data_IF_982471742296
#
_entry.id   IF_982471742296
#
_cell.length_a   1.000
_cell.length_b   1.000
_cell.length_c   1.000
_cell.angle_alpha   90.00
_cell.angle_beta   90.00
_cell.angle_gamma   90.00
#
_symmetry.space_group_name_H-M   'P 1'
#
loop_
_entity.id
_entity.type
_entity.pdbx_description
1 polymer ?
#
# COMPACT_ATOMS: atom_id res chain seq x y z
N UNK A 1 -13.96 -21.36 2.09
CA UNK A 1 -12.72 -20.42 3.11
C UNK A 1 -14.20 -19.36 4.19
N UNK A 2 -14.25 -19.82 5.19
CA UNK A 2 -14.97 -18.79 5.72
C UNK A 2 -14.23 -17.69 6.17
N UNK A 3 -14.90 -16.76 6.15
CA UNK A 3 -14.20 -15.30 6.82
C UNK A 3 -14.96 -15.06 7.88
N UNK A 4 -13.93 -14.97 8.50
CA UNK A 4 -14.16 -15.00 10.47
C UNK A 4 -14.18 -13.71 10.02
N UNK A 5 -15.28 -12.82 10.56
CA UNK A 5 -15.29 -10.93 10.94
C UNK A 5 -14.43 -11.09 11.86
N UNK A 6 -13.52 -10.22 11.55
CA UNK A 6 -12.62 -9.70 12.53
C UNK A 6 -13.21 -8.84 14.02
N UNK A 7 -12.69 -9.44 15.06
CA UNK A 7 -13.56 -8.72 16.52
C UNK A 7 -12.64 -8.07 16.30
N UNK A 8 -12.86 -6.50 16.39
CA UNK A 8 -12.05 -5.60 16.68
C UNK A 8 -11.62 -5.91 18.46
N UNK A 9 -10.53 -5.65 19.08
CA UNK A 9 -10.54 -5.89 20.47
C UNK A 9 -10.88 -4.64 21.53
N UNK A 10 -12.61 -4.84 21.84
CA UNK A 10 -12.81 -3.86 22.49
C UNK A 10 -11.95 -3.23 23.75
N UNK A 11 -11.70 -2.47 23.94
CA UNK A 11 -11.00 -1.69 25.13
C UNK A 11 -11.24 -1.94 26.29
N UNK A 12 -10.88 -2.55 27.57
CA UNK A 12 -10.73 -3.11 28.54
C UNK A 12 -11.45 -2.26 29.72
N UNK A 13 -11.07 -0.97 29.05
CA UNK A 13 -12.12 -0.33 30.29
C UNK A 13 -13.71 0.56 29.54
N UNK A 14 -13.85 -0.31 29.14
CA UNK A 14 -15.35 0.31 28.49
C UNK A 14 -16.45 -0.40 29.67
N UNK A 15 -17.44 0.52 30.02
CA UNK A 15 -18.18 0.15 31.41
C UNK A 15 -19.37 -0.53 30.47
N UNK A 16 -19.79 -1.52 31.38
CA UNK A 16 -20.79 -2.23 31.29
C UNK A 16 -22.45 -1.39 30.43
N UNK A 17 -22.69 -0.38 31.04
CA UNK A 17 -23.83 -0.05 30.41
C UNK A 17 -23.57 0.65 28.89
N UNK A 18 -22.24 0.89 28.73
CA UNK A 18 -22.28 1.38 27.44
C UNK A 18 -21.75 0.35 26.32
N UNK A 19 -22.13 -0.61 26.62
CA UNK A 19 -21.86 -2.32 25.63
C UNK A 19 -23.08 -2.76 25.40
N UNK A 20 -23.28 -2.08 23.66
CA UNK A 20 -24.77 -2.40 23.11
C UNK A 20 -24.89 -3.31 22.50
N UNK A 21 -25.73 -4.42 22.91
CA UNK A 21 -25.69 -6.03 22.04
C UNK A 21 -26.55 -5.56 20.57
N UNK A 22 -24.82 -5.86 19.46
CA UNK A 22 -25.28 -5.83 18.20
C UNK A 22 -26.31 -7.34 17.83
N UNK A 23 -27.28 -6.88 17.58
CA UNK A 23 -27.81 -8.00 16.92
C UNK A 23 -28.28 -8.24 15.24
N UNK A 24 -28.64 -9.17 14.81
CA UNK A 24 -28.80 -9.19 13.37
C UNK A 24 -29.76 -8.58 12.63
N UNK A 25 -29.77 -8.14 11.74
CA UNK A 25 -31.31 -7.41 11.08
C UNK A 25 -32.37 -8.18 10.71
N UNK A 26 -32.35 -9.70 10.87
CA UNK A 26 -33.61 -10.78 11.32
C UNK A 26 -34.19 -10.42 12.40
N UNK A 27 -33.74 -10.37 13.54
CA UNK A 27 -33.74 -9.84 15.27
C UNK A 27 -35.09 -8.33 15.18
N UNK A 28 -35.96 -8.62 15.41
CA UNK A 28 -37.04 -7.26 15.77
C UNK A 28 -36.91 -7.01 16.94
N UNK A 29 -35.90 -6.20 16.71
CA UNK A 29 -35.43 -5.17 18.10
C UNK A 29 -34.41 -4.52 17.79
N UNK A 30 -34.58 -3.08 18.97
CA UNK A 30 -34.27 -1.58 18.48
C UNK A 30 -34.60 -1.01 17.32
N UNK A 31 -33.95 -0.58 16.34
CA UNK A 31 -33.70 0.23 14.92
C UNK A 31 -34.40 -0.80 13.54
N UNK A 32 -34.76 -1.95 14.10
CA UNK A 32 -35.30 -2.86 13.16
C UNK A 32 -35.93 -2.57 11.88
N UNK A 33 -36.91 -1.81 11.85
CA UNK A 33 -37.71 -0.75 11.04
C UNK A 33 -36.84 0.30 10.60
N UNK A 34 -36.20 1.14 10.23
CA UNK A 34 -34.97 1.87 9.92
C UNK A 34 -33.93 1.49 9.44
N UNK A 35 -33.84 0.27 9.36
CA UNK A 35 -32.71 -0.83 8.93
C UNK A 35 -33.41 -1.32 7.34
N UNK A 36 -34.19 -2.00 7.80
CA UNK A 36 -34.96 -2.45 6.91
C UNK A 36 -35.85 -1.33 5.80
N UNK A 37 -35.90 0.17 5.96
CA UNK A 37 -36.35 1.15 4.88
C UNK A 37 -34.88 1.87 4.20
N UNK A 38 -33.50 1.23 4.53
CA UNK A 38 -32.58 1.46 3.87
C UNK A 38 -32.45 0.92 2.67
N UNK A 39 -32.87 -0.39 2.34
CA UNK A 39 -32.98 -0.96 1.06
C UNK A 39 -32.34 -2.43 1.16
N UNK A 40 -32.21 -2.94 0.01
CA UNK A 40 -30.98 -3.88 -0.22
C UNK A 40 -29.87 -3.66 -0.34
N UNK A 41 -28.86 -4.34 -0.04
CA UNK A 41 -27.47 -4.33 -0.04
C UNK A 41 -27.03 -4.32 -1.32
N UNK A 42 -26.51 -3.31 -1.77
CA UNK A 42 -25.01 -2.99 -3.17
C UNK A 42 -24.87 -4.08 -3.68
N UNK A 43 -24.49 -4.99 -2.94
CA UNK A 43 -24.31 -6.56 -3.27
C UNK A 43 -25.28 -7.42 -3.78
N UNK A 44 -26.07 -7.43 -3.71
CA UNK A 44 -27.14 -8.32 -3.96
C UNK A 44 -28.24 -7.81 -4.99
N UNK A 45 -27.93 -6.83 -5.35
CA UNK A 45 -28.42 -5.88 -6.24
C UNK A 45 -27.63 -5.75 -7.47
N UNK A 46 -26.24 -5.90 -7.68
CA UNK A 46 -25.18 -5.87 -8.46
C UNK A 46 -24.29 -6.81 -8.62
N UNK A 47 -24.21 -7.80 -7.69
CA UNK A 47 -22.88 -8.92 -7.91
C UNK A 47 -24.40 -10.04 -8.64
N UNK A 48 -23.62 -10.96 -9.06
CA UNK A 48 -24.26 -12.16 -10.11
C UNK A 48 -23.88 -13.43 -9.70
N UNK A 49 -22.63 -13.52 -9.17
CA UNK A 49 -22.01 -15.17 -9.12
C UNK A 49 -21.30 -15.33 -7.50
N UNK A 50 -21.98 -14.56 -6.51
CA UNK A 50 -20.91 -14.58 -5.71
C UNK A 50 -19.66 -14.24 -5.58
N UNK A 51 -19.79 -13.10 -6.88
CA UNK A 51 -18.41 -12.45 -7.26
C UNK A 51 -17.99 -11.46 -6.07
N UNK A 52 -16.29 -11.39 -5.25
CA UNK A 52 -15.96 -10.96 -4.36
C UNK A 52 -15.47 -9.84 -5.04
N UNK A 53 -15.47 -8.46 -4.33
CA UNK A 53 -15.89 -7.39 -5.16
C UNK A 53 -14.58 -6.64 -5.32
N UNK A 54 -13.51 -7.16 -5.23
CA UNK A 54 -12.03 -6.51 -6.02
C UNK A 54 -11.23 -7.45 -6.45
N UNK A 55 -11.31 -7.99 -7.30
CA UNK A 55 -10.72 -9.37 -7.47
C UNK A 55 -9.61 -9.52 -9.17
N UNK A 56 -10.24 -8.26 -9.76
CA UNK A 56 -9.63 -8.27 -11.08
C UNK A 56 -8.49 -7.14 -11.45
N UNK A 57 -7.15 -7.55 -10.52
CA UNK A 57 -6.26 -6.54 -10.41
C UNK A 57 -5.38 -6.13 -11.14
N UNK A 58 -5.36 -6.76 -12.78
CA UNK A 58 -4.75 -7.29 -13.45
C UNK A 58 -5.49 -6.81 -14.95
N UNK A 59 -4.64 -6.16 -15.45
CA UNK A 59 -5.45 -5.34 -17.24
C UNK A 59 -4.96 -6.85 -17.97
N UNK A 60 -5.89 -7.02 -18.86
CA UNK A 60 -5.34 -7.76 -20.25
C UNK A 60 -4.10 -7.13 -21.18
N UNK A 61 -3.69 -5.84 -20.86
CA UNK A 61 -2.31 -4.88 -20.73
C UNK A 61 -1.62 -5.52 -20.41
N UNK A 62 -1.64 -5.55 -18.54
CA UNK A 62 -0.18 -6.22 -18.14
C UNK A 62 -0.63 -7.29 -17.77
N UNK A 63 -1.23 -8.20 -18.05
CA UNK A 63 -0.76 -9.36 -18.79
C UNK A 63 -0.03 -10.12 -19.92
N UNK A 64 -0.53 -9.21 -20.53
CA UNK A 64 0.19 -9.18 -22.52
C UNK A 64 2.07 -8.89 -22.24
N UNK A 65 2.11 -7.69 -21.39
CA UNK A 65 3.03 -7.01 -21.40
C UNK A 65 3.96 -7.66 -20.60
N UNK A 66 3.74 -8.74 -18.88
CA UNK A 66 4.44 -9.05 -17.82
C UNK A 66 4.33 -10.64 -18.03
N UNK A 67 3.37 -11.36 -19.68
CA UNK A 67 3.73 -12.67 -19.87
C UNK A 67 2.91 -13.17 -18.83
N UNK A 68 2.15 -13.00 -18.12
CA UNK A 68 1.08 -13.88 -17.11
C UNK A 68 0.64 -15.05 -18.08
N UNK A 69 0.58 -14.50 -19.49
CA UNK A 69 -0.39 -15.15 -20.37
C UNK A 69 0.21 -16.90 -20.23
N UNK A 70 0.37 -17.52 -19.76
CA UNK A 70 0.74 -18.93 -19.26
C UNK A 70 -0.34 -19.51 -18.75
N UNK A 71 -1.27 -19.65 -18.83
CA UNK A 71 -2.24 -20.72 -18.23
C UNK A 71 -2.46 -22.21 -19.01
N UNK A 72 -1.66 -23.20 -18.49
CA UNK A 72 -1.80 -24.58 -19.27
C UNK A 72 -3.15 -25.23 -19.29
N UNK A 73 -3.63 -24.68 -18.23
CA UNK A 73 -5.20 -25.37 -18.41
C UNK A 73 -6.49 -25.33 -19.45
N UNK A 74 -6.34 -23.72 -19.77
CA UNK A 74 -7.34 -23.31 -20.46
C UNK A 74 -7.15 -22.92 -21.93
N UNK A 75 -7.76 -23.62 -23.08
CA UNK A 75 -7.84 -23.16 -24.19
C UNK A 75 -7.50 -21.98 -24.60
N UNK A 76 -6.79 -21.34 -25.92
CA UNK A 76 -6.68 -19.99 -26.55
C UNK A 76 -7.89 -19.59 -27.23
N UNK A 77 -8.92 -20.70 -27.76
CA UNK A 77 -10.12 -20.05 -28.36
C UNK A 77 -11.57 -21.12 -27.56
N UNK A 78 -12.66 -20.31 -28.31
CA UNK A 78 -13.72 -21.12 -27.94
C UNK A 78 -14.06 -22.66 -28.07
N UNK A 79 -14.23 -23.06 -27.57
CA UNK A 79 -14.46 -24.72 -28.10
C UNK A 79 -15.97 -24.89 -27.68
N UNK A 80 -16.93 -25.53 -28.91
CA UNK A 80 -18.21 -26.06 -28.34
C UNK A 80 -18.19 -27.09 -27.70
N UNK A 81 -18.34 -27.75 -26.30
CA UNK A 81 -18.87 -28.59 -26.26
C UNK A 81 -19.94 -29.32 -26.27
N UNK A 82 -20.04 -30.51 -26.95
CA UNK A 82 -21.14 -31.19 -27.78
C UNK A 82 -21.78 -32.12 -26.40
N UNK A 83 -21.41 -32.37 -25.39
CA UNK A 83 -22.15 -33.15 -24.07
C UNK A 83 -22.52 -31.64 -23.38
N UNK A 84 -22.26 -31.05 -22.79
CA UNK A 84 -22.60 -29.92 -22.06
C UNK A 84 -23.57 -29.04 -22.94
N UNK A 85 -23.60 -29.01 -24.32
CA UNK A 85 -24.32 -28.01 -25.14
C UNK A 85 -24.14 -26.69 -24.97
N UNK A 86 -22.82 -26.35 -24.66
CA UNK A 86 -22.19 -24.90 -24.58
C UNK A 86 -20.78 -24.64 -24.95
N UNK A 87 -20.36 -23.31 -25.40
CA UNK A 87 -19.25 -23.23 -25.68
C UNK A 87 -18.10 -22.94 -23.93
N UNK A 88 -16.89 -23.83 -24.40
CA UNK A 88 -16.61 -23.33 -23.21
C UNK A 88 -15.65 -22.24 -23.01
N UNK A 89 -15.72 -21.71 -22.10
CA UNK A 89 -14.66 -20.34 -22.02
C UNK A 89 -13.41 -20.61 -22.12
N UNK A 90 -12.97 -19.22 -22.53
CA UNK A 90 -12.00 -18.87 -23.08
C UNK A 90 -10.88 -18.37 -21.92
N UNK A 91 -9.49 -18.19 -21.82
CA UNK A 91 -8.78 -17.48 -21.07
C UNK A 91 -9.36 -15.93 -20.85
N UNK A 92 -9.84 -15.13 -22.28
CA UNK A 92 -10.62 -14.27 -22.17
C UNK A 92 -11.69 -13.97 -20.63
N UNK A 93 -12.63 -15.23 -20.65
CA UNK A 93 -13.50 -15.28 -20.08
C UNK A 93 -13.46 -15.22 -18.33
N UNK A 94 -12.05 -15.54 -18.15
CA UNK A 94 -11.38 -16.12 -16.73
C UNK A 94 -9.95 -14.75 -16.35
N UNK A 95 -10.16 -13.67 -15.94
CA UNK A 95 -9.47 -12.95 -15.44
C UNK A 95 -9.03 -13.88 -14.51
N UNK A 96 -7.32 -12.98 -14.67
CA UNK A 96 -6.52 -13.70 -13.93
C UNK A 96 -6.56 -13.07 -12.27
N UNK A 97 -6.60 -13.90 -11.26
CA UNK A 97 -6.53 -13.01 -10.70
C UNK A 97 -5.12 -13.15 -9.23
N UNK A 98 -4.54 -12.12 -9.45
CA UNK A 98 -3.38 -12.12 -8.88
C UNK A 98 -2.96 -10.62 -8.14
N UNK A 99 -2.24 -10.22 -7.43
CA UNK A 99 -1.94 -8.91 -6.90
C UNK A 99 -2.13 -7.91 -7.83
N UNK A 100 -2.10 -6.55 -8.36
CA UNK A 100 -1.53 -5.93 -9.33
C UNK A 100 0.02 -5.43 -9.22
N UNK A 101 0.63 -5.90 -10.45
CA UNK A 101 2.05 -5.57 -10.61
C UNK A 101 1.96 -4.19 -10.77
N UNK A 102 2.35 -3.24 -9.30
CA UNK A 102 2.55 -1.86 -8.68
C UNK A 102 3.86 -1.93 -9.18
N UNK A 103 5.14 -2.41 -9.61
CA UNK A 103 6.46 -2.36 -9.74
C UNK A 103 6.90 -1.36 -8.60
N UNK A 104 6.47 -1.59 -7.02
CA UNK A 104 6.83 -0.50 -5.66
C UNK A 104 6.22 0.25 -5.89
N UNK A 105 5.20 1.32 -6.69
CA UNK A 105 4.59 2.36 -6.37
C UNK A 105 3.77 2.29 -5.10
N UNK A 106 2.95 1.34 -5.00
CA UNK A 106 2.00 1.57 -4.01
C UNK A 106 2.79 1.18 -2.55
N UNK A 107 3.90 0.56 -2.74
CA UNK A 107 4.75 0.54 -1.21
C UNK A 107 5.48 1.95 -1.00
N UNK A 108 6.12 2.37 -2.41
CA UNK A 108 6.45 3.79 -2.22
C UNK A 108 5.19 5.09 -1.47
N UNK A 109 4.45 4.85 -2.25
CA UNK A 109 3.16 5.77 -2.37
C UNK A 109 2.49 5.53 0.00
N UNK A 110 2.71 4.20 0.23
CA UNK A 110 2.32 3.68 1.24
C UNK A 110 3.28 4.65 2.26
N UNK A 111 4.84 4.81 1.91
CA UNK A 111 6.12 5.43 2.44
C UNK A 111 5.37 6.60 3.48
N UNK A 112 5.08 7.06 1.61
CA UNK A 112 4.71 8.88 1.53
C UNK A 112 3.47 9.29 2.59
N UNK A 113 2.69 8.22 2.50
CA UNK A 113 1.42 8.49 3.28
C UNK A 113 1.48 8.11 4.83
N UNK A 114 2.33 6.75 5.23
CA UNK A 114 2.81 7.23 6.36
C UNK A 114 3.61 8.13 7.30
N UNK A 115 4.58 8.94 6.12
CA UNK A 115 5.44 9.87 6.71
C UNK A 115 4.64 10.76 7.25
N UNK A 116 4.69 11.08 9.14
CA UNK A 116 4.13 12.28 9.32
C UNK A 116 5.01 13.38 8.98
N UNK A 117 3.60 14.50 8.56
CA UNK A 117 3.94 15.87 8.13
C UNK A 117 4.78 16.37 8.88
N UNK A 118 6.75 16.92 8.87
CA UNK A 118 7.46 17.32 9.09
C UNK A 118 7.08 18.06 10.26
N UNK A 119 6.98 17.96 11.75
CA UNK A 119 6.75 18.96 12.49
C UNK A 119 7.61 20.29 12.52
N UNK A 120 8.64 20.14 12.10
CA UNK A 120 9.63 20.98 11.87
C UNK A 120 9.27 22.15 10.51
N UNK A 121 8.48 23.51 11.29
CA UNK A 121 8.22 24.62 10.22
C UNK A 121 9.95 25.07 9.05
N UNK A 122 10.84 23.89 8.23
CA UNK A 122 11.48 24.01 7.28
C UNK A 122 11.24 24.78 6.07
N UNK A 123 11.84 25.63 5.79
CA UNK A 123 11.47 26.44 4.75
C UNK A 123 11.59 25.27 3.68
N UNK A 124 11.20 25.66 2.20
CA UNK A 124 11.10 24.82 1.08
C UNK A 124 13.15 24.83 0.87
N UNK A 125 13.42 26.04 1.12
CA UNK A 125 15.02 26.44 0.89
C UNK A 125 15.90 25.96 1.53
N UNK A 126 15.70 24.84 2.78
CA UNK A 126 16.33 24.58 4.00
C UNK A 126 16.16 23.02 3.32
N UNK A 127 14.75 22.49 2.84
CA UNK A 127 14.74 21.03 2.68
C UNK A 127 15.04 20.70 1.29
N UNK A 128 15.38 21.73 0.22
CA UNK A 128 15.72 21.35 -0.99
C UNK A 128 17.36 21.14 -0.90
N UNK A 129 18.30 22.19 0.08
CA UNK A 129 19.39 21.99 0.22
C UNK A 129 19.92 21.43 1.42
N UNK A 130 20.34 19.90 1.43
CA UNK A 130 20.67 19.16 2.77
C UNK A 130 22.47 19.83 3.02
N UNK A 131 22.83 20.25 3.99
CA UNK A 131 23.96 20.64 4.34
C UNK A 131 24.68 18.88 3.98
N UNK A 132 25.91 18.78 3.03
CA UNK A 132 26.58 17.83 2.70
C UNK A 132 27.52 17.38 3.65
N UNK A 133 27.85 15.90 3.81
CA UNK A 133 28.63 15.41 5.13
C UNK A 133 29.94 16.12 5.14
N UNK A 134 30.51 16.10 6.30
CA UNK A 134 31.73 16.65 6.54
C UNK A 134 33.10 16.57 5.69
N UNK A 135 33.12 15.36 5.38
CA UNK A 135 34.05 14.74 4.22
C UNK A 135 34.06 15.45 3.06
N UNK A 136 32.83 16.11 2.61
CA UNK A 136 32.47 16.05 1.02
C UNK A 136 32.96 17.93 1.37
N UNK A 137 33.18 18.57 2.42
CA UNK A 137 33.86 19.71 2.67
C UNK A 137 35.54 19.50 1.94
N UNK A 138 35.92 20.16 1.02
CA UNK A 138 37.54 20.06 1.42
C UNK A 138 37.85 21.40 2.78
N UNK A 139 38.84 20.41 3.39
CA UNK A 139 39.67 20.82 4.40
C UNK A 139 40.67 21.93 4.06
N UNK A 140 40.01 23.43 4.39
CA UNK A 140 41.34 24.38 4.48
C UNK A 140 42.34 23.92 5.24
N UNK A 141 43.48 23.83 5.04
CA UNK A 141 45.19 23.32 5.92
C UNK A 141 45.86 24.72 5.67
N UNK A 142 45.94 25.58 6.72
CA UNK A 142 46.36 26.53 6.51
C UNK A 142 47.77 26.14 6.92
N UNK A 143 49.16 26.36 6.16
CA UNK A 143 50.58 25.82 6.86
C UNK A 143 50.82 26.94 8.22
N UNK A 144 51.23 26.22 8.85
CA UNK A 144 51.05 26.43 10.49
C UNK A 144 52.53 27.29 10.37
N UNK A 145 52.79 28.60 10.35
CA UNK A 145 53.36 29.67 10.31
C UNK A 145 55.08 28.88 11.63
N UNK A 146 55.88 28.49 10.91
CA UNK A 146 57.13 28.07 11.18
C UNK A 146 57.77 29.22 11.94
N UNK A 147 58.06 29.59 13.18
CA UNK A 147 58.65 30.60 13.70
C UNK A 147 60.38 30.46 13.30
N UNK A 148 60.94 31.59 12.48
CA UNK A 148 62.16 31.40 12.29
C UNK A 148 63.45 31.18 13.37
N UNK A 149 64.41 30.80 13.24
CA UNK A 149 65.28 30.34 14.05
C UNK A 149 66.01 31.58 15.00
N UNK A 150 65.82 31.65 16.15
CA UNK A 150 66.55 32.59 16.75
C UNK A 150 67.79 32.22 16.47
N UNK A 151 68.68 33.86 15.69
CA UNK A 151 70.31 33.94 15.94
C UNK A 151 70.78 34.41 17.28
N UNK A 152 71.56 33.24 17.19
CA UNK A 152 72.11 33.50 18.15
C UNK A 152 73.00 34.69 18.26
N UNK A 153 73.19 35.32 19.86
CA UNK A 153 73.79 36.34 19.58
C UNK A 153 75.91 36.10 19.63
N UNK A 154 76.07 37.17 18.90
CA UNK A 154 77.59 36.69 18.63
C UNK A 154 78.26 37.20 19.78
N UNK A 155 79.70 36.51 20.31
CA UNK A 155 80.40 36.47 21.54
C UNK A 155 80.89 37.92 21.29
N UNK A 156 81.40 39.08 22.25
CA UNK A 156 82.27 40.12 21.97
C UNK A 156 83.33 39.61 22.77
N UNK A 157 84.52 39.96 22.14
CA UNK A 157 85.80 39.65 22.78
C UNK A 157 86.23 40.93 23.66
#
# INVERSE_FOLDING_TARGET
MQFSNAVSPQSVYTPSWKVESKYSTRVLTGNWVEERRKGLPYKHLITHHQEPSHYHLISTYDDHYNRHNYNPGLPVHRTWNRHKLLWLPEKNDCPLLAPPTNYGLYEWLRQRWLAPEAGLRKSTYTLSYPRPLLCALSRREHAIPVPPKRLQPVPRF
#
